data_IF_050989795407
#
_entry.id   IF_050989795407
#
_cell.length_a   1.000
_cell.length_b   1.000
_cell.length_c   1.000
_cell.angle_alpha   90.00
_cell.angle_beta   90.00
_cell.angle_gamma   90.00
#
_symmetry.space_group_name_H-M   'P 1'
#
loop_
_entity.id
_entity.type
_entity.pdbx_description
1 polymer ?
#
# COMPACT_ATOMS: atom_id res chain seq x y z
N UNK A 1 1.95 17.21 -0.25
CA UNK A 1 1.40 16.90 -1.76
C UNK A 1 1.49 17.51 -2.27
N UNK A 2 0.67 18.71 -2.94
CA UNK A 2 0.50 19.38 -3.99
C UNK A 2 1.83 19.20 -4.12
N UNK A 3 2.18 20.56 -3.65
CA UNK A 3 3.96 21.09 -4.40
C UNK A 3 4.67 20.02 -4.91
N UNK A 4 4.97 18.56 -4.62
CA UNK A 4 5.52 17.95 -5.49
C UNK A 4 4.72 16.62 -6.19
N UNK A 5 3.38 16.49 -6.09
CA UNK A 5 2.66 15.72 -6.78
C UNK A 5 1.69 15.82 -7.41
N UNK A 6 1.30 17.32 -7.83
CA UNK A 6 -0.25 17.72 -8.66
C UNK A 6 0.27 17.10 -9.89
N UNK A 7 1.35 16.86 -10.92
CA UNK A 7 1.38 16.45 -12.13
C UNK A 7 0.71 15.15 -12.23
N UNK A 8 0.41 14.57 -11.27
CA UNK A 8 0.15 13.01 -10.98
C UNK A 8 -1.92 13.13 -10.62
N UNK A 9 -2.01 13.86 -10.18
CA UNK A 9 -3.18 14.14 -9.18
C UNK A 9 -4.27 14.64 -10.10
N UNK A 10 -5.78 14.23 -10.53
CA UNK A 10 -6.65 14.58 -11.17
C UNK A 10 -8.05 14.22 -10.19
N UNK A 11 -9.54 14.74 -10.50
CA UNK A 11 -8.42 16.40 -9.98
C UNK A 11 -8.13 16.64 -9.42
N UNK A 12 -7.29 17.83 -9.43
CA UNK A 12 -6.69 18.83 -8.98
C UNK A 12 -6.97 19.97 -8.49
N UNK A 13 -7.41 20.53 -7.33
CA UNK A 13 -8.19 21.62 -6.68
C UNK A 13 -6.99 22.44 -6.49
N UNK A 14 -5.65 22.23 -6.14
CA UNK A 14 -4.83 23.22 -5.39
C UNK A 14 -4.27 23.84 -5.74
N UNK A 15 -3.07 24.66 -5.51
CA UNK A 15 -2.78 25.92 -6.43
C UNK A 15 -1.05 26.00 -6.68
N UNK A 16 -0.37 24.66 -6.28
CA UNK A 16 0.99 24.53 -7.51
C UNK A 16 1.07 23.71 -8.67
N UNK A 17 0.31 23.76 -9.51
CA UNK A 17 -0.06 23.99 -11.04
C UNK A 17 -1.43 23.09 -11.31
N UNK A 18 -1.15 23.07 -12.64
CA UNK A 18 -2.50 22.84 -13.18
C UNK A 18 -3.38 21.39 -12.86
N UNK A 19 -2.27 20.26 -12.11
CA UNK A 19 -3.00 19.29 -12.17
C UNK A 19 -2.44 18.15 -13.18
N UNK A 20 -2.51 16.69 -13.38
CA UNK A 20 -2.98 15.83 -14.11
C UNK A 20 -4.36 15.82 -15.02
N UNK A 21 -4.14 15.24 -16.11
CA UNK A 21 -5.36 15.15 -16.67
C UNK A 21 -6.41 13.96 -16.74
N UNK A 22 -5.28 12.93 -16.17
CA UNK A 22 -5.59 11.73 -15.57
C UNK A 22 -5.01 10.97 -14.30
N UNK A 23 -6.18 10.66 -13.13
CA UNK A 23 -5.35 10.32 -11.98
C UNK A 23 -4.33 9.46 -11.90
N UNK A 24 -3.18 9.22 -11.50
CA UNK A 24 -2.11 8.77 -11.35
C UNK A 24 -1.86 8.40 -10.02
N UNK A 25 -2.84 9.15 -8.96
CA UNK A 25 -1.71 9.35 -7.74
C UNK A 25 -2.95 8.84 -6.92
N UNK A 26 -2.93 7.62 -6.01
CA UNK A 26 -3.77 6.20 -5.27
C UNK A 26 -3.20 6.55 -4.29
N UNK A 27 -3.56 7.16 -3.07
CA UNK A 27 -3.67 6.73 -1.54
C UNK A 27 -4.19 6.24 -0.86
N UNK A 28 -3.80 5.32 -0.02
CA UNK A 28 -4.20 4.58 1.12
C UNK A 28 -4.31 5.97 2.61
N UNK A 29 -5.71 5.38 2.86
CA UNK A 29 -5.58 6.62 4.67
C UNK A 29 -4.71 5.90 5.62
N UNK A 30 -3.59 6.85 6.46
CA UNK A 30 -3.36 6.25 7.34
C UNK A 30 -3.68 6.82 9.01
N UNK A 31 -2.89 6.26 9.59
CA UNK A 31 -3.61 6.92 11.18
C UNK A 31 -3.18 8.78 11.43
N UNK A 32 -2.17 8.65 10.75
CA UNK A 32 -2.30 10.79 10.47
C UNK A 32 -3.30 11.59 10.01
N UNK A 33 -3.64 10.66 8.76
CA UNK A 33 -5.08 11.65 8.21
C UNK A 33 -6.35 11.17 8.90
N UNK A 34 -6.35 10.07 9.95
CA UNK A 34 -7.40 10.04 10.55
C UNK A 34 -7.29 10.83 11.89
N UNK A 35 -6.14 11.47 12.41
CA UNK A 35 -5.91 12.19 13.51
C UNK A 35 -6.15 13.68 13.37
N UNK A 36 -6.47 13.72 11.93
CA UNK A 36 -6.62 15.17 11.36
C UNK A 36 -8.16 15.33 10.96
N UNK A 37 -8.87 15.84 11.85
CA UNK A 37 -10.04 16.19 11.45
C UNK A 37 -11.10 14.72 11.29
N UNK A 38 -10.53 13.61 11.68
CA UNK A 38 -11.14 12.53 11.10
C UNK A 38 -11.11 12.15 9.80
N UNK A 39 -9.75 12.07 9.27
CA UNK A 39 -9.79 12.26 7.63
C UNK A 39 -10.46 13.16 6.73
N UNK A 40 -11.04 14.00 7.44
CA UNK A 40 -11.90 14.95 6.31
C UNK A 40 -10.81 15.89 5.53
N UNK A 41 -9.89 16.36 5.61
CA UNK A 41 -9.00 16.70 5.10
C UNK A 41 -8.51 15.79 3.52
N UNK A 42 -8.27 14.90 3.85
CA UNK A 42 -8.01 13.53 2.88
C UNK A 42 -9.58 13.64 1.90
N UNK A 43 -10.21 13.36 2.14
CA UNK A 43 -11.60 13.07 1.84
C UNK A 43 -12.34 15.01 0.34
N UNK A 44 -11.56 16.03 1.04
CA UNK A 44 -11.89 16.72 0.78
C UNK A 44 -10.92 17.43 -0.29
N UNK A 45 -9.74 16.37 -0.05
CA UNK A 45 -8.35 17.21 -1.14
C UNK A 45 -8.45 16.20 -2.29
N UNK A 46 -8.56 14.59 -1.97
CA UNK A 46 -8.69 13.92 -3.31
C UNK A 46 -9.93 13.50 -4.04
N UNK A 47 -10.09 13.01 -4.93
CA UNK A 47 -11.36 12.51 -5.47
C UNK A 47 -10.50 11.06 -6.06
N UNK A 48 -11.76 10.06 -5.46
CA UNK A 48 -11.35 8.79 -5.80
C UNK A 48 -12.31 8.02 -5.89
N UNK A 49 -12.13 6.76 -6.44
CA UNK A 49 -13.12 5.59 -6.58
C UNK A 49 -14.15 5.25 -5.55
N UNK A 50 -15.15 4.61 -5.44
CA UNK A 50 -16.17 4.29 -4.68
C UNK A 50 -16.63 5.35 -3.57
N UNK A 51 -16.28 5.08 -1.95
CA UNK A 51 -15.70 5.70 -0.76
C UNK A 51 -14.82 6.67 -0.26
N UNK A 52 -13.99 6.39 -1.44
CA UNK A 52 -12.40 7.36 -1.61
C UNK A 52 -11.59 6.76 0.17
N UNK A 53 -12.21 6.24 1.14
CA UNK A 53 -11.49 5.83 2.06
C UNK A 53 -10.93 4.06 1.87
N UNK A 54 -11.95 3.02 0.91
CA UNK A 54 -11.22 2.10 0.56
C UNK A 54 -11.54 1.99 -0.82
N UNK A 55 -11.34 1.20 -1.76
CA UNK A 55 -11.63 1.49 -3.24
C UNK A 55 -10.94 0.45 -3.95
N UNK A 56 -10.83 0.37 -5.14
CA UNK A 56 -10.29 -0.56 -6.59
C UNK A 56 -10.19 0.58 -7.99
N UNK A 57 -9.30 -0.55 -8.60
CA UNK A 57 -9.42 0.49 -10.23
C UNK A 57 -8.08 -0.52 -10.56
N UNK A 58 -8.16 -0.90 -11.74
CA UNK A 58 -7.72 -1.37 -12.60
C UNK A 58 -6.37 -0.40 -13.43
N UNK A 59 -4.87 -0.67 -14.09
CA UNK A 59 -3.97 -0.19 -14.27
C UNK A 59 -3.07 -0.93 -14.93
N UNK A 60 -3.17 -1.14 -16.32
CA UNK A 60 -2.78 -2.37 -17.43
C UNK A 60 -2.93 -3.75 -16.48
N UNK A 61 -1.64 -4.56 -16.43
CA UNK A 61 -2.34 -6.06 -15.94
C UNK A 61 -2.14 -6.08 -14.78
N UNK A 62 -2.63 -5.01 -13.68
CA UNK A 62 -2.76 -4.49 -12.17
C UNK A 62 -4.46 -4.40 -11.82
N UNK A 63 -5.11 -5.35 -11.08
CA UNK A 63 -6.11 -4.86 -10.07
C UNK A 63 -5.83 -4.35 -8.80
N UNK A 64 -5.73 -3.05 -8.37
CA UNK A 64 -5.20 -2.44 -7.30
C UNK A 64 -6.48 -2.26 -5.79
N UNK A 65 -6.04 -2.82 -4.89
CA UNK A 65 -7.19 -2.59 -3.86
C UNK A 65 -6.53 -1.80 -2.57
N UNK A 66 -6.93 -0.62 -2.44
CA UNK A 66 -6.81 0.23 -1.66
C UNK A 66 -7.62 -0.07 -0.25
N UNK A 67 -7.36 -0.22 0.94
CA UNK A 67 -7.87 -0.25 2.15
C UNK A 67 -7.52 0.51 3.19
N UNK A 68 -8.23 1.31 3.90
CA UNK A 68 -8.06 1.73 5.31
C UNK A 68 -7.83 0.85 6.59
N UNK A 69 -6.92 0.67 6.92
CA UNK A 69 -6.72 -0.06 8.05
C UNK A 69 -6.54 0.63 9.34
N UNK A 70 -7.02 1.85 9.33
CA UNK A 70 -6.74 2.26 10.83
C UNK A 70 -8.43 1.87 11.27
N UNK A 71 -8.30 1.75 13.19
CA UNK A 71 -9.26 1.23 13.81
C UNK A 71 -10.38 2.43 13.58
N UNK A 72 -10.33 3.41 13.46
CA UNK A 72 -11.58 4.06 13.17
C UNK A 72 -12.29 4.20 11.90
N UNK A 73 -11.70 3.58 10.70
CA UNK A 73 -12.64 3.19 9.67
C UNK A 73 -14.23 2.79 9.97
N UNK A 74 -15.34 3.18 9.77
CA UNK A 74 -16.59 2.85 9.92
C UNK A 74 -17.04 1.61 9.87
N UNK A 75 -16.70 0.73 8.67
CA UNK A 75 -17.19 0.03 8.24
C UNK A 75 -15.92 -1.60 8.75
N UNK A 76 -15.26 -1.15 9.51
CA UNK A 76 -14.14 -2.09 10.17
C UNK A 76 -13.06 -2.68 9.36
N UNK A 77 -11.92 -2.91 10.45
CA UNK A 77 -10.73 -3.50 10.16
C UNK A 77 -10.23 -4.56 10.44
N UNK A 78 -11.42 -5.01 10.26
CA UNK A 78 -10.59 -7.04 11.16
C UNK A 78 -11.34 -7.97 9.78
N UNK A 79 -11.15 -9.42 10.02
CA UNK A 79 -11.49 -10.23 8.60
C UNK A 79 -13.20 -10.44 8.34
N UNK A 80 -13.90 -9.83 9.53
CA UNK A 80 -15.42 -10.58 9.30
C UNK A 80 -16.12 -8.99 8.83
N UNK A 81 -15.79 -7.82 8.87
CA UNK A 81 -15.82 -6.52 8.21
C UNK A 81 -16.45 -6.26 7.08
N UNK A 82 -17.35 -4.86 6.76
CA UNK A 82 -18.39 -4.62 5.63
C UNK A 82 -16.77 -4.71 4.47
N UNK A 83 -15.76 -3.95 4.91
CA UNK A 83 -14.53 -3.67 4.17
C UNK A 83 -13.98 -4.82 3.88
N UNK A 84 -13.51 -5.88 4.64
CA UNK A 84 -13.55 -7.09 4.43
C UNK A 84 -14.03 -8.41 3.18
N UNK A 85 -15.50 -7.81 3.41
CA UNK A 85 -15.99 -8.61 2.46
C UNK A 85 -16.05 -8.13 1.45
N UNK A 86 -16.25 -6.85 0.79
CA UNK A 86 -16.10 -6.11 -0.26
C UNK A 86 -14.51 -6.53 -1.17
N UNK A 87 -13.32 -6.72 -0.16
CA UNK A 87 -12.31 -6.86 -0.49
C UNK A 87 -12.00 -8.23 -1.05
N UNK A 88 -12.53 -9.44 -0.24
CA UNK A 88 -13.10 -10.64 -0.60
C UNK A 88 -13.63 -11.07 -1.84
N UNK A 89 -14.40 -9.87 -2.49
CA UNK A 89 -15.85 -10.28 -3.27
C UNK A 89 -15.04 -9.61 -4.68
N UNK A 90 -14.33 -8.62 -4.29
CA UNK A 90 -13.41 -7.58 -5.52
C UNK A 90 -12.49 -8.92 -6.19
N UNK A 91 -11.35 -9.37 -5.05
CA UNK A 91 -10.60 -10.22 -5.37
C UNK A 91 -10.98 -11.16 -6.12
N UNK A 92 -11.88 -11.88 -5.75
CA UNK A 92 -13.09 -13.37 -7.14
C UNK A 92 -13.03 -13.09 -8.11
N UNK A 93 -13.69 -11.69 -7.87
CA UNK A 93 -13.94 -10.85 -9.54
C UNK A 93 -13.13 -10.57 -10.40
N UNK A 94 -11.81 -10.93 -10.06
CA UNK A 94 -10.86 -9.87 -10.88
C UNK A 94 -9.91 -10.62 -11.99
N UNK A 95 -10.59 -10.28 -13.27
CA UNK A 95 -9.72 -10.75 -14.10
C UNK A 95 -8.37 -10.03 -14.19
N UNK A 96 -7.68 -9.62 -13.86
CA UNK A 96 -6.26 -8.83 -13.94
C UNK A 96 -5.48 -10.16 -13.75
N UNK A 97 -4.42 -9.82 -14.69
CA UNK A 97 -2.96 -10.96 -14.37
C UNK A 97 -2.50 -10.53 -12.50
N UNK A 98 -2.69 -9.84 -12.18
CA UNK A 98 -2.19 -9.42 -10.80
C UNK A 98 -3.33 -8.71 -9.68
N UNK A 99 -3.26 -9.06 -8.80
CA UNK A 99 -4.09 -8.21 -7.66
C UNK A 99 -3.28 -7.77 -6.61
N UNK A 100 -3.25 -6.81 -6.46
CA UNK A 100 -2.36 -5.86 -5.73
C UNK A 100 -3.33 -5.23 -4.63
N UNK A 101 -2.87 -5.01 -2.99
CA UNK A 101 -3.60 -4.86 -2.23
C UNK A 101 -2.69 -4.12 -1.45
N UNK A 102 -3.19 -2.88 -1.04
CA UNK A 102 -2.35 -1.94 0.21
C UNK A 102 -2.68 -1.10 0.82
N UNK A 103 -2.22 -0.91 2.18
CA UNK A 103 -2.82 0.00 2.93
C UNK A 103 -1.65 0.54 3.93
N UNK A 104 -2.17 1.37 5.07
CA UNK A 104 -0.75 1.79 5.84
C UNK A 104 -0.58 1.01 6.98
N UNK A 105 -1.12 0.27 7.91
CA UNK A 105 -0.64 -0.86 9.15
C UNK A 105 -0.13 -2.13 8.29
N UNK A 106 1.08 -2.62 8.65
CA UNK A 106 1.26 -4.08 8.18
C UNK A 106 0.95 -4.87 9.14
N UNK A 107 -0.16 -5.72 8.61
CA UNK A 107 -0.24 -7.26 8.98
C UNK A 107 0.81 -7.96 9.90
N UNK A 108 2.05 -7.77 9.21
CA UNK A 108 3.81 -8.46 9.39
C UNK A 108 4.70 -7.47 9.42
N UNK A 109 5.17 -6.93 10.41
CA UNK A 109 6.62 -5.99 10.47
C UNK A 109 7.42 -6.26 11.81
N UNK A 110 8.65 -6.08 11.07
CA UNK A 110 9.85 -6.62 11.93
C UNK A 110 10.27 -5.23 12.88
N UNK A 111 9.52 -4.18 12.27
CA UNK A 111 9.61 -2.52 12.50
C UNK A 111 9.51 -2.65 14.33
N UNK A 112 9.49 -1.18 14.21
CA UNK A 112 9.30 -0.52 15.65
C UNK A 112 7.59 -0.53 16.20
N UNK A 113 7.03 -0.49 15.08
CA UNK A 113 5.28 -0.36 15.57
C UNK A 113 4.96 -2.20 15.56
N UNK A 114 5.58 -3.21 14.57
CA UNK A 114 5.37 -3.97 14.52
C UNK A 114 4.23 -4.45 14.08
N UNK A 115 3.65 -5.97 14.07
CA UNK A 115 2.98 -6.49 12.95
C UNK A 115 1.86 -5.66 13.61
N UNK A 116 0.36 -5.68 12.92
CA UNK A 116 -0.89 -5.15 12.98
C UNK A 116 -1.74 -6.25 12.86
N UNK A 117 -2.24 -6.99 14.00
CA UNK A 117 -2.73 -8.23 13.68
C UNK A 117 -4.49 -8.36 13.14
N UNK A 118 -4.99 -7.09 13.42
CA UNK A 118 -5.94 -6.84 13.12
C UNK A 118 -6.45 -6.96 11.59
N UNK A 119 -5.28 -6.98 10.49
CA UNK A 119 -5.13 -5.96 9.15
C UNK A 119 -4.27 -7.99 8.91
N UNK A 120 -4.30 -8.65 9.09
CA UNK A 120 -3.92 -10.08 8.72
C UNK A 120 -5.28 -10.83 8.42
N UNK A 121 -5.32 -10.80 7.44
CA UNK A 121 -6.98 -11.07 6.27
C UNK A 121 -6.18 -12.32 5.49
N UNK A 122 -7.08 -13.36 5.23
CA UNK A 122 -6.17 -14.33 4.20
C UNK A 122 -6.54 -13.76 2.71
N UNK A 123 -5.86 -12.79 2.38
CA UNK A 123 -5.64 -12.26 1.23
C UNK A 123 -5.17 -13.47 -0.06
N UNK A 124 -4.31 -14.31 0.54
CA UNK A 124 -3.85 -15.17 -0.55
C UNK A 124 -4.62 -16.01 -1.00
N UNK A 125 -5.90 -16.47 -0.16
CA UNK A 125 -6.78 -17.61 -0.49
C UNK A 125 -8.25 -16.87 -0.80
N UNK A 126 -7.77 -15.60 -0.93
CA UNK A 126 -8.88 -14.38 -1.75
C UNK A 126 -8.54 -14.19 -3.07
N UNK A 127 -7.33 -14.25 -3.48
CA UNK A 127 -6.96 -14.12 -4.86
C UNK A 127 -5.42 -13.08 -4.85
N UNK A 128 -5.26 -12.59 -4.08
CA UNK A 128 -4.11 -11.51 -3.96
C UNK A 128 -2.36 -12.10 -4.33
N UNK A 129 -1.90 -11.11 -4.92
CA UNK A 129 -0.55 -11.61 -5.41
C UNK A 129 0.19 -10.97 -4.37
N UNK A 130 0.08 -10.13 -3.46
CA UNK A 130 1.24 -9.35 -3.36
C UNK A 130 0.26 -8.01 -2.16
N UNK A 131 0.71 -8.01 -1.25
CA UNK A 131 0.24 -6.90 -0.25
C UNK A 131 1.61 -6.29 0.16
N UNK A 132 0.84 -4.77 0.27
CA UNK A 132 1.64 -3.57 0.30
C UNK A 132 1.60 -3.06 1.89
N UNK A 133 1.88 -2.20 2.24
CA UNK A 133 1.57 -1.44 3.83
C UNK A 133 3.30 -0.60 3.82
N UNK A 134 2.46 0.65 4.66
CA UNK A 134 3.64 1.31 5.37
C UNK A 134 3.76 1.15 6.76
N UNK A 135 3.50 2.99 7.35
CA UNK A 135 3.41 3.16 8.86
C UNK A 135 4.71 2.83 9.60
N UNK A 136 5.30 1.60 9.36
CA UNK A 136 6.83 1.61 10.15
C UNK A 136 7.44 2.14 8.76
N UNK A 137 8.54 2.64 9.73
CA UNK A 137 9.70 3.81 8.89
C UNK A 137 10.56 3.16 8.29
N UNK A 138 10.85 1.47 7.91
CA UNK A 138 11.56 0.92 7.29
C UNK A 138 11.26 0.36 5.81
N UNK A 139 11.99 -0.44 5.26
CA UNK A 139 11.71 -1.05 3.84
C UNK A 139 11.90 -2.74 4.71
N UNK A 140 10.58 -3.63 4.29
CA UNK A 140 10.85 -5.13 4.65
C UNK A 140 10.19 -5.68 3.68
N UNK A 141 10.39 -6.64 3.00
CA UNK A 141 10.09 -7.90 2.21
C UNK A 141 9.88 -8.85 3.34
N UNK A 142 8.80 -9.55 3.15
CA UNK A 142 8.35 -11.11 3.75
C UNK A 142 7.62 -11.95 3.04
N UNK A 143 7.64 -12.99 3.34
CA UNK A 143 7.00 -14.28 2.84
C UNK A 143 6.52 -15.04 3.60
N UNK A 144 5.18 -14.77 3.90
CA UNK A 144 4.49 -15.13 4.74
C UNK A 144 3.13 -16.32 3.71
N UNK A 145 3.76 -17.63 4.59
CA UNK A 145 2.59 -18.48 3.80
C UNK A 145 2.54 -18.56 1.87
N UNK A 146 3.77 -18.34 1.64
CA UNK A 146 3.92 -17.95 -0.01
C UNK A 146 3.43 -17.05 -0.46
N UNK A 147 2.91 -16.32 0.14
CA UNK A 147 2.32 -14.89 -0.21
C UNK A 147 3.67 -13.79 0.00
N UNK A 148 3.48 -12.65 -0.88
CA UNK A 148 4.93 -11.89 -0.62
C UNK A 148 4.14 -10.72 0.52
N UNK A 149 4.69 -10.10 1.09
CA UNK A 149 4.25 -8.57 1.74
C UNK A 149 5.35 -7.48 1.60
N UNK A 150 5.11 -6.58 1.23
CA UNK A 150 5.95 -5.04 1.49
C UNK A 150 5.37 -4.35 2.76
N UNK A 151 6.46 -4.28 3.63
CA UNK A 151 6.61 -2.53 4.46
C UNK A 151 7.31 -2.11 3.59
N UNK A 152 6.74 -1.02 3.06
CA UNK A 152 7.47 0.32 2.28
C UNK A 152 7.61 1.97 2.87
N UNK A 153 7.99 1.94 4.19
CA UNK A 153 7.18 3.31 4.67
C UNK A 153 8.40 4.13 4.79
N UNK A 154 9.82 4.14 4.11
CA UNK A 154 10.82 4.70 4.32
C UNK A 154 10.78 6.13 2.97
N UNK A 155 9.34 6.62 3.03
CA UNK A 155 9.19 8.08 2.01
C UNK A 155 9.40 9.25 2.64
N UNK A 156 10.24 9.23 3.84
CA UNK A 156 10.94 10.44 4.59
C UNK A 156 10.68 10.84 5.90
N UNK A 157 9.68 10.22 6.58
CA UNK A 157 9.52 9.86 8.21
C UNK A 157 10.92 9.45 8.60
N UNK A 158 10.67 10.02 10.42
CA UNK A 158 11.88 9.45 10.94
C UNK A 158 11.95 7.96 10.78
N UNK A 159 13.21 7.52 10.53
CA UNK A 159 14.03 5.98 10.38
C UNK A 159 13.59 5.04 11.49
N UNK A 160 12.77 3.99 11.45
CA UNK A 160 12.94 2.98 12.47
C UNK A 160 13.97 1.96 12.74
N UNK A 161 14.58 1.19 13.65
CA UNK A 161 14.94 -0.06 14.01
C UNK A 161 14.12 -0.94 13.70
N UNK A 162 14.79 -2.09 13.50
CA UNK A 162 14.34 -3.51 13.57
C UNK A 162 13.88 -4.02 15.12
N UNK A 163 12.90 -4.65 15.65
CA UNK A 163 13.01 -4.69 16.97
C UNK A 163 13.10 -6.54 16.87
N UNK A 164 11.49 -6.67 16.92
CA UNK A 164 10.89 -8.58 16.25
C UNK A 164 11.55 -8.96 15.22
N UNK A 165 12.23 -9.29 14.91
CA UNK A 165 12.26 -10.02 13.31
C UNK A 165 11.67 -11.59 13.45
N UNK A 166 10.58 -10.76 12.51
CA UNK A 166 9.67 -12.17 12.19
C UNK A 166 10.68 -12.98 11.41
N UNK A 167 10.59 -14.47 11.42
CA UNK A 167 10.97 -15.43 10.62
C UNK A 167 10.70 -15.62 9.54
N UNK A 168 10.10 -14.64 9.27
CA UNK A 168 9.56 -14.79 7.76
C UNK A 168 9.83 -13.81 7.21
N UNK A 169 10.59 -12.96 7.54
CA UNK A 169 11.42 -11.63 7.49
C UNK A 169 12.53 -12.24 6.40
N UNK A 170 12.33 -12.00 4.83
CA UNK A 170 13.29 -12.09 4.08
C UNK A 170 14.57 -10.64 3.80
N UNK A 171 14.40 -9.75 3.75
CA UNK A 171 14.93 -8.22 3.22
C UNK A 171 14.69 -7.43 4.41
N UNK A 172 15.32 -6.73 4.82
CA UNK A 172 15.65 -5.41 5.91
C UNK A 172 16.27 -4.49 5.30
N UNK A 173 15.74 -3.33 5.32
CA UNK A 173 16.72 -1.85 4.87
C UNK A 173 16.05 -0.84 5.90
N UNK A 174 16.78 0.19 6.36
CA UNK A 174 16.77 1.42 7.21
C UNK A 174 17.29 2.23 7.03
N UNK A 175 19.10 2.53 6.00
CA UNK A 175 19.65 3.03 6.22
C UNK A 175 19.69 4.02 5.57
N UNK A 176 18.63 4.92 4.41
CA UNK A 176 18.63 5.77 3.72
C UNK A 176 16.69 5.69 3.30
N UNK A 177 16.23 6.92 2.62
CA UNK A 177 14.84 6.79 2.40
C UNK A 177 14.77 6.33 0.98
N UNK A 178 13.93 5.78 0.31
CA UNK A 178 14.00 5.26 -0.88
C UNK A 178 11.97 5.03 -0.84
N UNK A 179 11.63 4.61 -2.64
CA UNK A 179 10.61 3.82 -3.07
C UNK A 179 11.01 2.76 -4.13
N UNK A 180 9.54 1.68 -4.34
CA UNK A 180 9.45 0.90 -4.82
C UNK A 180 9.08 1.53 -6.09
N UNK A 181 9.55 0.95 -7.25
CA UNK A 181 9.37 0.81 -9.08
C UNK A 181 8.45 -0.66 -8.78
N UNK A 182 7.40 -0.85 -9.67
CA UNK A 182 6.99 -2.00 -9.68
C UNK A 182 6.15 -2.00 -11.52
N UNK A 183 6.73 -3.14 -11.91
CA UNK A 183 6.75 -3.54 -13.23
C UNK A 183 6.37 -4.79 -13.81
N UNK A 184 4.74 -4.57 -14.20
CA UNK A 184 4.15 -5.74 -15.11
C UNK A 184 4.09 -5.80 -16.03
N UNK A 185 3.62 -7.17 -16.59
CA UNK A 185 3.04 -7.79 -17.94
C UNK A 185 1.85 -8.82 -17.28
N UNK A 186 1.26 -9.25 -18.62
CA UNK A 186 0.55 -10.57 -17.93
C UNK A 186 1.17 -11.72 -17.17
N UNK A 187 2.39 -11.91 -17.81
CA UNK A 187 3.64 -13.16 -17.52
C UNK A 187 4.08 -12.76 -16.33
N UNK A 188 4.68 -11.76 -16.05
CA UNK A 188 5.42 -11.47 -14.49
C UNK A 188 5.24 -9.53 -14.02
N UNK A 189 5.59 -9.87 -12.81
CA UNK A 189 5.49 -8.70 -11.96
C UNK A 189 6.60 -8.59 -11.13
N UNK A 190 7.64 -7.82 -11.42
CA UNK A 190 9.21 -7.43 -10.86
C UNK A 190 8.82 -6.18 -9.92
N UNK A 191 9.09 -6.75 -8.28
CA UNK A 191 9.51 -4.99 -7.52
C UNK A 191 10.62 -4.93 -7.35
N UNK A 192 11.10 -3.72 -7.41
CA UNK A 192 12.29 -3.00 -6.76
C UNK A 192 12.28 -1.95 -5.97
N UNK A 193 13.70 -2.21 -4.83
CA UNK A 193 13.58 -0.83 -4.18
C UNK A 193 14.21 -0.12 -3.98
N UNK A 194 14.31 1.35 -4.39
CA UNK A 194 15.77 1.97 -4.86
C UNK A 194 15.42 2.99 -3.77
N UNK A 195 17.18 3.39 -2.94
CA UNK A 195 17.12 4.33 -2.14
C UNK A 195 17.53 5.89 -3.14
N UNK A 196 17.41 6.74 -2.21
CA UNK A 196 17.12 8.30 -2.79
C UNK A 196 19.17 8.52 -3.97
N UNK A 197 19.63 7.49 -3.61
CA UNK A 197 20.65 7.31 -4.52
C UNK A 197 20.78 6.98 -5.64
N UNK A 198 20.31 6.42 -6.14
CA UNK A 198 19.49 5.21 -7.01
C UNK A 198 20.24 4.21 -6.77
N UNK A 199 20.31 3.29 -6.04
CA UNK A 199 20.70 2.51 -5.38
C UNK A 199 19.88 1.11 -5.39
N UNK A 200 20.01 0.00 -6.21
CA UNK A 200 19.17 -1.18 -6.06
C UNK A 200 19.14 -1.67 -4.44
N UNK A 201 18.40 -1.56 -3.54
CA UNK A 201 19.13 -2.44 -2.37
C UNK A 201 18.17 -4.02 -2.49
N UNK A 202 16.51 -4.14 -3.33
CA UNK A 202 15.98 -5.07 -3.22
C UNK A 202 15.50 -5.53 -4.95
N UNK A 203 15.69 -6.73 -4.89
CA UNK A 203 14.71 -6.86 -6.14
C UNK A 203 13.91 -8.58 -6.50
N UNK A 204 12.60 -8.61 -6.53
CA UNK A 204 12.02 -9.76 -6.28
C UNK A 204 11.28 -9.67 -7.76
N UNK A 205 10.87 -11.16 -8.48
CA UNK A 205 9.96 -11.12 -9.67
C UNK A 205 9.18 -12.21 -9.70
N UNK A 206 7.91 -12.31 -9.66
CA UNK A 206 6.78 -13.52 -9.64
C UNK A 206 6.62 -13.79 -10.88
N UNK A 207 6.55 -15.03 -11.50
CA UNK A 207 6.57 -15.93 -12.77
C UNK A 207 5.70 -16.16 -12.99
N UNK A 208 4.50 -16.73 -13.79
CA UNK A 208 3.75 -17.44 -13.93
C UNK A 208 3.61 -18.74 -15.14
#
# INVERSE_FOLDING_TARGET
MGQFYHSYIYPYLGTYGQGADVNRFFPSLGNHDWNTSAAQPYLDYFTLPDNERYYDFTWGPLHLFALDSDSREPDGVGQSTTQAVWLQTGLAGSTSPWNVVYFHHAPYSSGQHGSTTWARWPYKEWGASVVFAGHDHTYERLLVDGLLYFVNGLGGGTKYGFVDILTESQVRYNADYGAMLVQADDGSIIFQFFNRRNELIDTYTIEK
#
